data_IF_160247270894
#
_entry.id   IF_160247270894
#
_cell.length_a   1.000
_cell.length_b   1.000
_cell.length_c   1.000
_cell.angle_alpha   90.00
_cell.angle_beta   90.00
_cell.angle_gamma   90.00
#
_symmetry.space_group_name_H-M   'P 1'
#
loop_
_entity.id
_entity.type
_entity.pdbx_description
1 polymer ?
#
# COMPACT_ATOMS: atom_id res chain seq x y z
N UNK A 1 30.24 -11.07 9.36
CA UNK A 1 30.57 -12.77 10.06
C UNK A 1 31.80 -12.78 10.20
N UNK A 2 31.86 -12.77 11.76
CA UNK A 2 33.20 -12.68 12.69
C UNK A 2 34.16 -13.66 12.44
N UNK A 3 35.29 -13.20 11.72
CA UNK A 3 36.39 -13.80 11.24
C UNK A 3 37.64 -13.75 12.62
N UNK A 4 36.81 -14.02 13.93
CA UNK A 4 37.95 -14.49 15.01
C UNK A 4 38.32 -15.36 14.96
N UNK A 5 39.54 -15.50 14.04
CA UNK A 5 40.51 -16.72 14.18
C UNK A 5 42.03 -16.47 13.29
N UNK A 6 42.54 -15.63 14.34
CA UNK A 6 43.90 -15.78 14.37
C UNK A 6 44.31 -16.21 15.25
N UNK A 7 44.68 -17.17 15.15
CA UNK A 7 45.76 -18.40 16.45
C UNK A 7 47.07 -18.13 16.38
N UNK A 8 46.88 -16.54 17.23
CA UNK A 8 48.51 -16.05 17.82
C UNK A 8 48.45 -16.25 19.15
N UNK A 9 49.37 -17.08 19.29
CA UNK A 9 49.81 -17.76 20.52
C UNK A 9 50.08 -16.54 21.74
N UNK A 10 49.26 -17.29 23.03
CA UNK A 10 50.08 -16.28 24.54
C UNK A 10 49.74 -15.31 24.68
N UNK A 11 48.19 -14.74 24.79
CA UNK A 11 48.22 -14.29 26.51
C UNK A 11 46.78 -14.38 26.59
N UNK A 12 45.80 -14.61 27.55
CA UNK A 12 44.94 -14.23 28.00
C UNK A 12 44.77 -13.10 28.64
N UNK A 13 44.54 -12.46 28.04
CA UNK A 13 43.52 -11.01 27.89
C UNK A 13 42.32 -10.85 27.17
N UNK A 14 41.27 -11.16 27.99
CA UNK A 14 40.02 -11.17 28.49
C UNK A 14 39.65 -9.64 27.54
N UNK A 15 39.64 -10.01 25.77
CA UNK A 15 39.15 -9.33 24.86
C UNK A 15 37.69 -9.25 24.86
N UNK A 16 37.14 -8.10 25.47
CA UNK A 16 35.81 -7.75 25.86
C UNK A 16 35.58 -7.26 24.08
N UNK A 17 34.82 -7.29 23.56
CA UNK A 17 34.29 -6.82 22.15
C UNK A 17 33.12 -5.93 22.10
N UNK A 18 33.18 -4.76 22.34
CA UNK A 18 32.10 -3.72 22.66
C UNK A 18 31.27 -3.44 21.33
N UNK A 19 30.35 -4.27 21.71
CA UNK A 19 29.39 -4.06 20.25
C UNK A 19 28.32 -3.03 20.30
N UNK A 20 27.92 -2.22 19.56
CA UNK A 20 27.19 -0.77 19.65
C UNK A 20 25.59 -1.21 20.04
N UNK A 21 25.70 -1.88 19.55
CA UNK A 21 23.79 -2.87 19.23
C UNK A 21 23.84 -3.52 21.18
N UNK A 22 22.71 -2.95 21.23
CA UNK A 22 22.01 -3.42 22.48
C UNK A 22 21.62 -4.76 22.77
N UNK A 23 21.93 -5.29 23.39
CA UNK A 23 21.66 -7.15 23.19
C UNK A 23 20.48 -7.69 23.00
N UNK A 24 19.83 -6.93 23.39
CA UNK A 24 18.41 -7.40 22.69
C UNK A 24 18.04 -7.43 21.34
N UNK A 25 18.89 -6.19 20.63
CA UNK A 25 19.09 -5.95 19.45
C UNK A 25 19.99 -7.64 18.29
N UNK A 26 20.77 -7.79 19.05
CA UNK A 26 21.88 -9.00 18.96
C UNK A 26 21.50 -10.16 18.86
N UNK A 27 20.10 -10.73 20.26
CA UNK A 27 19.14 -11.68 20.03
C UNK A 27 18.70 -11.51 19.22
N UNK A 28 18.02 -10.48 18.78
CA UNK A 28 16.90 -11.12 17.37
C UNK A 28 17.77 -10.97 16.12
N UNK A 29 19.15 -10.57 16.37
CA UNK A 29 19.56 -10.76 14.91
C UNK A 29 20.12 -12.34 14.73
N UNK A 30 20.73 -12.42 15.89
CA UNK A 30 20.94 -14.24 15.81
C UNK A 30 19.64 -14.58 15.78
N UNK A 31 18.40 -14.53 16.52
CA UNK A 31 17.57 -15.22 16.14
C UNK A 31 16.73 -15.31 14.30
N UNK A 32 17.23 -14.11 13.86
CA UNK A 32 16.72 -13.94 12.44
C UNK A 32 17.46 -15.16 11.71
N UNK A 33 18.71 -14.96 12.03
CA UNK A 33 20.30 -15.97 11.28
C UNK A 33 19.96 -17.41 11.39
N UNK A 34 19.37 -17.96 12.79
CA UNK A 34 18.88 -18.89 12.99
C UNK A 34 17.71 -19.00 12.55
N UNK A 35 16.80 -18.93 12.76
CA UNK A 35 15.42 -18.80 12.07
C UNK A 35 14.71 -17.44 11.82
N UNK A 36 14.75 -18.21 9.95
CA UNK A 36 14.05 -16.97 9.61
C UNK A 36 12.23 -16.95 9.93
N UNK A 37 11.64 -15.77 10.25
CA UNK A 37 10.29 -15.43 10.75
C UNK A 37 9.34 -16.05 9.67
N UNK A 38 8.41 -16.76 10.00
CA UNK A 38 7.35 -17.10 9.12
C UNK A 38 6.58 -15.54 8.51
N UNK A 39 6.21 -16.24 7.04
CA UNK A 39 5.56 -15.05 6.33
C UNK A 39 3.93 -14.66 7.31
N UNK A 40 3.43 -13.23 7.48
CA UNK A 40 1.96 -13.12 7.66
C UNK A 40 1.23 -13.56 7.58
N UNK A 41 0.20 -14.93 8.23
CA UNK A 41 -0.50 -15.54 8.10
C UNK A 41 -2.00 -14.86 7.69
N UNK A 42 -2.81 -14.89 6.15
CA UNK A 42 -3.88 -14.70 5.64
C UNK A 42 -5.02 -15.08 6.33
N UNK A 43 -6.03 -14.19 6.93
CA UNK A 43 -7.02 -14.52 7.71
C UNK A 43 -8.07 -15.56 6.83
N UNK A 44 -8.17 -16.88 7.05
CA UNK A 44 -8.98 -17.50 6.06
C UNK A 44 -10.51 -16.97 5.77
N UNK A 45 -11.20 -15.75 6.40
CA UNK A 45 -12.37 -15.34 6.33
C UNK A 45 -12.08 -14.26 4.86
N UNK A 46 -11.40 -13.97 4.62
CA UNK A 46 -10.93 -13.01 3.34
C UNK A 46 -11.33 -13.97 2.32
N UNK A 47 -11.23 -14.97 1.96
CA UNK A 47 -11.44 -15.90 0.54
C UNK A 47 -13.04 -16.17 0.58
N UNK A 48 -13.80 -15.32 -0.08
CA UNK A 48 -15.53 -15.79 -0.54
C UNK A 48 -15.57 -16.92 -1.05
N UNK A 49 -15.71 -18.35 -0.43
CA UNK A 49 -16.18 -19.34 -0.72
C UNK A 49 -16.92 -19.81 -2.14
N UNK A 50 -16.43 -20.46 -3.01
CA UNK A 50 -17.17 -20.48 -4.52
C UNK A 50 -18.45 -20.82 -4.06
N UNK A 51 -18.60 -21.29 -2.85
CA UNK A 51 -20.15 -22.47 -2.50
C UNK A 51 -21.65 -21.57 -2.40
N UNK A 52 -21.43 -20.34 -1.92
CA UNK A 52 -22.77 -19.07 -1.68
C UNK A 52 -23.30 -19.34 -3.21
N UNK A 53 -23.88 -20.32 -3.90
CA UNK A 53 -24.64 -20.24 -4.72
C UNK A 53 -26.09 -20.42 -5.44
N UNK A 54 -26.68 -20.66 -3.76
CA UNK A 54 -28.26 -20.77 -3.82
C UNK A 54 -29.06 -19.83 -2.92
N UNK A 55 -28.85 -18.90 -2.49
CA UNK A 55 -29.67 -18.03 -1.87
C UNK A 55 -30.64 -16.88 -2.97
N UNK A 56 -31.56 -16.95 -3.56
CA UNK A 56 -32.33 -15.99 -4.71
C UNK A 56 -31.95 -14.51 -4.27
N UNK A 57 -31.73 -14.53 -3.09
CA UNK A 57 -31.49 -13.00 -3.33
C UNK A 57 -30.49 -12.11 -4.00
N UNK A 58 -31.36 -11.24 -4.96
CA UNK A 58 -30.75 -10.05 -5.99
C UNK A 58 -29.91 -9.35 -4.66
N UNK A 59 -29.18 -9.43 -4.05
CA UNK A 59 -28.63 -8.48 -3.18
C UNK A 59 -27.07 -8.40 -4.09
N UNK A 60 -27.05 -6.70 -4.94
CA UNK A 60 -25.87 -6.42 -5.08
C UNK A 60 -24.30 -6.75 -4.44
N UNK A 61 -23.46 -7.74 -5.10
CA UNK A 61 -22.63 -8.10 -4.57
C UNK A 61 -21.69 -6.66 -5.36
N UNK A 62 -21.79 -6.23 -4.17
CA UNK A 62 -20.41 -4.72 -3.48
C UNK A 62 -19.31 -5.24 -3.14
N UNK A 63 -18.80 -6.23 -2.53
CA UNK A 63 -18.03 -7.84 -2.42
C UNK A 63 -16.90 -7.65 -3.28
N UNK A 64 -17.17 -8.01 -4.64
CA UNK A 64 -16.63 -8.18 -5.60
C UNK A 64 -15.79 -7.07 -6.32
N UNK A 65 -15.80 -5.40 -5.84
CA UNK A 65 -15.39 -4.40 -6.50
C UNK A 65 -14.73 -3.64 -5.43
N UNK A 66 -14.81 -4.40 -4.34
CA UNK A 66 -13.96 -3.55 -3.46
C UNK A 66 -12.62 -4.13 -3.33
N UNK A 67 -11.46 -3.83 -3.69
CA UNK A 67 -9.79 -3.90 -3.41
C UNK A 67 -9.83 -4.81 -2.05
N UNK A 68 -9.80 -6.44 -2.77
CA UNK A 68 -9.58 -7.21 -1.22
C UNK A 68 -8.42 -6.88 -0.82
N UNK A 69 -8.66 -6.15 0.13
CA UNK A 69 -7.81 -5.96 1.54
C UNK A 69 -6.95 -7.35 1.78
N UNK A 70 -5.98 -7.58 1.88
CA UNK A 70 -5.14 -9.12 2.82
C UNK A 70 -6.06 -8.82 4.44
N UNK A 71 -6.48 -9.59 4.69
CA UNK A 71 -6.73 -9.20 6.24
C UNK A 71 -5.68 -10.14 6.84
N UNK A 72 -4.72 -9.93 7.75
CA UNK A 72 -3.76 -10.90 8.17
C UNK A 72 -4.10 -11.15 9.83
N UNK A 73 -4.22 -12.40 10.22
CA UNK A 73 -3.83 -12.87 11.43
C UNK A 73 -2.76 -12.34 12.14
N UNK A 74 -3.33 -10.88 13.11
CA UNK A 74 -2.40 -10.12 14.02
C UNK A 74 -1.56 -10.62 15.12
N UNK A 75 -1.85 -12.06 15.11
CA UNK A 75 -1.05 -12.60 16.10
C UNK A 75 0.23 -12.93 15.51
N UNK A 76 0.43 -13.31 14.27
CA UNK A 76 1.20 -13.74 13.12
C UNK A 76 2.08 -12.45 12.37
N UNK A 77 1.63 -11.27 12.29
CA UNK A 77 2.70 -9.90 12.07
C UNK A 77 3.52 -9.87 13.20
N UNK A 78 4.57 -9.45 12.40
CA UNK A 78 5.32 -8.05 13.45
C UNK A 78 5.17 -7.36 13.45
N UNK A 79 4.81 -6.52 15.19
CA UNK A 79 4.51 -5.39 15.48
C UNK A 79 5.63 -4.22 14.79
N UNK A 80 4.61 -3.46 14.63
CA UNK A 80 5.19 -2.29 13.43
C UNK A 80 6.32 -1.16 14.25
N UNK A 81 6.51 -1.32 15.70
CA UNK A 81 7.06 0.13 16.35
C UNK A 81 8.72 -1.23 16.40
N UNK A 82 8.81 -2.82 16.42
CA UNK A 82 9.81 -3.41 16.38
C UNK A 82 9.91 -3.16 14.88
N UNK A 83 9.57 -3.62 13.90
CA UNK A 83 9.96 -3.74 12.39
C UNK A 83 10.27 -2.77 11.92
N UNK A 84 9.69 -1.26 12.02
CA UNK A 84 10.23 -0.29 11.21
C UNK A 84 11.78 0.13 11.87
N UNK A 85 12.31 0.69 12.88
CA UNK A 85 13.70 1.09 13.31
C UNK A 85 14.78 -0.11 13.81
N UNK A 86 14.13 -1.18 13.76
CA UNK A 86 14.94 -2.19 14.91
C UNK A 86 15.27 -3.34 13.39
N UNK A 87 14.29 -4.23 13.01
CA UNK A 87 14.63 -5.04 11.96
C UNK A 87 15.58 -4.56 10.78
N UNK A 88 14.37 -3.27 10.18
CA UNK A 88 15.09 -3.26 8.49
C UNK A 88 16.43 -2.26 9.28
N UNK A 89 17.06 -1.56 10.24
CA UNK A 89 18.31 -0.94 10.01
C UNK A 89 19.22 -2.17 10.59
N UNK A 90 18.77 -3.37 11.10
CA UNK A 90 19.43 -4.67 11.03
C UNK A 90 19.80 -5.50 9.83
N UNK A 91 18.81 -5.29 8.73
CA UNK A 91 19.30 -5.98 7.47
C UNK A 91 19.66 -5.10 6.84
N UNK A 92 19.96 -3.67 7.06
CA UNK A 92 20.69 -2.92 6.05
C UNK A 92 21.96 -2.91 6.58
N UNK A 93 22.23 -2.35 8.16
CA UNK A 93 23.34 -2.30 8.60
C UNK A 93 24.40 -3.83 8.54
N UNK A 94 23.72 -5.13 8.64
CA UNK A 94 24.70 -6.17 8.56
C UNK A 94 24.08 -7.37 6.88
N UNK A 95 23.41 -6.64 5.63
CA UNK A 95 23.31 -6.92 4.58
C UNK A 95 22.86 -8.49 4.50
N UNK A 96 21.64 -8.70 5.24
CA UNK A 96 21.07 -9.28 5.67
C UNK A 96 20.54 -9.94 3.60
N UNK A 97 20.49 -11.34 3.88
CA UNK A 97 19.79 -11.97 2.70
C UNK A 97 18.71 -11.42 1.95
N UNK A 98 18.64 -11.16 0.96
CA UNK A 98 17.21 -10.42 0.38
C UNK A 98 15.86 -11.32 1.21
N UNK A 99 15.86 -12.37 1.08
CA UNK A 99 14.74 -13.22 1.34
C UNK A 99 14.17 -12.66 2.79
N UNK A 100 15.21 -12.77 3.77
CA UNK A 100 14.54 -12.12 4.93
C UNK A 100 14.11 -10.43 5.06
N UNK A 101 14.79 -9.76 3.78
CA UNK A 101 13.98 -8.54 3.54
C UNK A 101 12.90 -8.37 2.71
N UNK A 102 12.34 -9.61 1.87
CA UNK A 102 11.38 -9.61 1.33
C UNK A 102 10.07 -10.16 2.56
N UNK A 103 10.32 -11.23 3.14
CA UNK A 103 10.01 -11.40 4.41
C UNK A 103 9.41 -10.34 5.33
N UNK A 104 10.16 -9.23 5.61
CA UNK A 104 9.66 -8.24 6.55
C UNK A 104 9.32 -7.15 5.79
N UNK A 105 9.05 -7.11 4.47
CA UNK A 105 8.58 -6.17 3.62
C UNK A 105 6.82 -7.26 3.90
N UNK A 106 6.38 -8.47 3.79
CA UNK A 106 5.51 -8.76 3.81
C UNK A 106 4.88 -8.41 5.12
N UNK A 107 5.26 -8.09 6.42
CA UNK A 107 4.96 -7.93 7.67
C UNK A 107 4.88 -6.74 7.76
N UNK A 108 5.52 -5.69 7.08
CA UNK A 108 5.75 -4.39 6.73
C UNK A 108 3.91 -3.83 5.98
N UNK A 109 3.55 -4.59 4.68
CA UNK A 109 2.72 -4.40 3.73
C UNK A 109 1.19 -4.81 4.77
N UNK A 110 1.63 -5.61 5.57
CA UNK A 110 -0.01 -6.16 6.34
C UNK A 110 -0.33 -5.37 7.04
N UNK A 111 0.44 -4.25 7.57
CA UNK A 111 0.10 -3.58 8.79
C UNK A 111 -0.52 -2.27 7.59
N UNK A 112 -0.48 -2.16 6.37
CA UNK A 112 -0.93 -1.22 5.12
C UNK A 112 -2.59 -0.58 5.48
N UNK A 113 -3.47 -1.41 5.53
CA UNK A 113 -4.46 -1.23 5.64
C UNK A 113 -5.44 -0.44 7.38
N UNK A 114 -4.18 -0.87 8.58
CA UNK A 114 -4.00 -0.02 9.78
C UNK A 114 -3.54 0.90 10.24
N UNK A 115 -2.35 1.19 9.45
CA UNK A 115 -1.43 2.32 9.56
C UNK A 115 -0.73 2.35 7.87
N UNK A 116 -1.46 3.27 7.50
CA UNK A 116 -1.53 3.39 5.66
C UNK A 116 -0.46 4.27 5.39
N UNK A 117 -0.25 5.28 6.49
CA UNK A 117 0.75 6.95 6.34
C UNK A 117 2.00 6.30 6.83
N UNK A 118 2.00 5.75 7.94
CA UNK A 118 3.36 5.40 8.94
C UNK A 118 3.68 3.93 7.72
N UNK A 119 3.04 3.06 6.96
CA UNK A 119 3.89 2.22 6.52
C UNK A 119 4.01 2.63 4.98
N UNK A 120 3.74 3.50 4.26
CA UNK A 120 3.85 4.59 2.90
C UNK A 120 5.28 5.21 3.12
N UNK A 121 5.31 6.44 4.62
CA UNK A 121 6.25 7.20 4.85
C UNK A 121 7.40 6.42 5.38
N UNK A 122 7.49 5.70 5.64
CA UNK A 122 8.79 4.28 6.08
C UNK A 122 9.07 4.22 4.65
N UNK A 123 8.23 3.47 3.88
CA UNK A 123 8.89 2.67 2.41
C UNK A 123 9.29 3.62 1.91
N UNK A 124 8.65 5.12 1.78
CA UNK A 124 8.86 5.98 0.50
C UNK A 124 10.03 7.00 0.64
N UNK A 125 10.78 6.72 2.43
CA UNK A 125 11.51 7.20 2.94
C UNK A 125 13.17 6.39 3.07
N UNK A 126 12.49 5.06 3.17
CA UNK A 126 13.46 4.36 2.78
C UNK A 126 15.03 4.07 1.81
N UNK A 127 15.96 4.53 2.45
CA UNK A 127 17.43 4.66 1.77
C UNK A 127 18.49 3.43 2.22
N UNK A 128 18.83 2.98 1.46
CA UNK A 128 19.96 1.55 2.29
C UNK A 128 20.83 2.91 2.25
N UNK A 129 21.72 2.60 3.78
CA UNK A 129 22.61 2.93 4.52
C UNK A 129 23.61 3.21 4.07
N UNK A 130 24.33 1.66 2.94
CA UNK A 130 25.20 1.93 2.33
C UNK A 130 25.73 3.22 1.66
N UNK A 131 24.90 3.70 0.92
CA UNK A 131 25.07 4.82 0.43
C UNK A 131 25.59 5.85 0.78
N UNK A 132 25.49 5.61 2.50
CA UNK A 132 25.54 7.37 3.17
C UNK A 132 27.16 7.32 3.48
N UNK A 133 28.00 6.17 3.68
CA UNK A 133 29.07 5.61 3.57
C UNK A 133 30.17 6.24 2.71
N UNK A 134 30.01 5.73 1.43
CA UNK A 134 30.82 6.31 0.51
C UNK A 134 31.34 7.45 0.00
N UNK A 135 30.28 8.29 0.22
CA UNK A 135 30.54 9.99 0.27
C UNK A 135 31.39 10.44 1.25
N UNK A 136 32.47 9.81 1.93
CA UNK A 136 33.44 10.47 2.45
C UNK A 136 34.90 10.72 1.28
N UNK A 137 34.60 12.33 1.03
CA UNK A 137 35.92 12.36 -0.45
C UNK A 137 36.90 12.81 0.76
N UNK A 138 38.13 12.00 0.70
CA UNK A 138 38.90 11.94 1.89
C UNK A 138 39.89 10.99 1.49
N UNK A 139 40.56 10.69 0.38
CA UNK A 139 41.59 9.84 -0.13
C UNK A 139 41.72 9.60 -1.71
N UNK A 140 43.14 10.82 -1.92
CA UNK A 140 43.47 10.92 -3.29
C UNK A 140 44.94 9.87 -3.06
N UNK A 141 44.91 8.84 -3.85
CA UNK A 141 45.57 7.92 -3.94
C UNK A 141 45.41 6.18 -4.23
N UNK A 142 45.80 6.12 -5.65
CA UNK A 142 45.21 4.93 -6.36
C UNK A 142 44.69 4.13 -6.65
N UNK A 143 43.83 3.91 -8.25
CA UNK A 143 42.93 4.38 -8.38
C UNK A 143 42.58 2.87 -9.62
N UNK A 144 43.35 1.82 -9.59
CA UNK A 144 43.35 1.16 -10.78
C UNK A 144 42.65 -0.67 -10.29
N UNK A 145 42.22 -0.93 -9.56
CA UNK A 145 41.84 -2.31 -8.53
C UNK A 145 40.66 -2.83 -8.51
N UNK A 146 39.86 -1.59 -8.37
CA UNK A 146 38.66 -1.86 -7.60
C UNK A 146 37.32 -2.60 -7.84
N UNK A 147 37.37 -2.68 -9.32
CA UNK A 147 35.98 -2.97 -10.04
C UNK A 147 35.85 -4.50 -10.19
N UNK A 148 36.12 -5.57 -9.63
CA UNK A 148 35.34 -6.81 -9.78
C UNK A 148 34.73 -7.12 -7.82
N UNK A 149 35.00 -6.62 -6.78
CA UNK A 149 34.26 -6.83 -5.53
C UNK A 149 32.80 -6.58 -5.44
N UNK A 150 32.45 -5.68 -6.06
CA UNK A 150 31.92 -4.44 -5.69
C UNK A 150 30.25 -4.49 -6.74
N UNK A 151 29.91 -5.62 -7.37
CA UNK A 151 28.93 -6.13 -8.21
C UNK A 151 27.47 -6.60 -7.17
N UNK A 152 28.08 -7.59 -6.28
CA UNK A 152 27.03 -8.47 -5.65
C UNK A 152 26.04 -7.75 -4.48
N UNK A 153 26.45 -6.68 -3.89
CA UNK A 153 25.76 -5.13 -3.19
C UNK A 153 24.84 -4.35 -3.86
N UNK A 154 25.55 -4.53 -5.00
CA UNK A 154 24.11 -3.14 -5.83
C UNK A 154 23.05 -3.81 -6.31
N UNK A 155 23.23 -4.82 -6.93
CA UNK A 155 22.20 -5.44 -7.39
C UNK A 155 21.40 -5.67 -6.27
N UNK A 156 21.41 -6.55 -4.79
CA UNK A 156 20.27 -6.28 -3.67
C UNK A 156 20.25 -5.04 -3.12
N UNK A 157 21.14 -3.97 -2.93
CA UNK A 157 20.46 -3.29 -3.20
C UNK A 157 19.37 -2.52 -3.78
N UNK A 158 19.37 -2.60 -5.10
CA UNK A 158 18.28 -1.94 -5.88
C UNK A 158 17.01 -2.68 -5.91
N UNK A 159 17.10 -4.05 -5.42
CA UNK A 159 15.74 -4.95 -5.63
C UNK A 159 15.54 -4.89 -4.38
N UNK A 160 16.29 -4.34 -2.96
CA UNK A 160 15.34 -3.74 -1.76
C UNK A 160 14.76 -2.68 -2.40
N UNK A 161 15.09 -1.53 -2.44
CA UNK A 161 14.66 -0.08 -2.98
C UNK A 161 13.35 -0.32 -3.84
N UNK A 162 13.73 -1.49 -4.63
CA UNK A 162 12.18 -1.72 -5.76
C UNK A 162 10.98 -2.08 -4.61
N UNK A 163 11.55 -3.55 -4.62
CA UNK A 163 10.13 -3.83 -2.62
C UNK A 163 9.64 -2.54 -2.19
N UNK A 164 10.59 -1.89 -1.28
CA UNK A 164 10.14 -0.69 -0.69
C UNK A 164 9.61 0.57 -1.43
N UNK A 165 9.48 0.78 -2.80
CA UNK A 165 8.81 1.48 -3.79
C UNK A 165 7.87 0.60 -3.99
N UNK A 166 7.62 -0.06 -4.10
CA UNK A 166 6.27 -1.71 -4.41
C UNK A 166 5.30 -1.60 -3.11
N UNK A 167 6.03 -1.39 -2.03
CA UNK A 167 5.30 -1.27 -0.72
C UNK A 167 4.57 0.06 -0.47
N UNK A 168 5.43 0.72 -0.66
CA UNK A 168 4.87 2.19 -0.51
C UNK A 168 3.57 2.36 -1.76
N UNK A 169 3.95 1.69 -2.93
CA UNK A 169 2.70 2.01 -4.02
C UNK A 169 1.59 1.41 -3.36
N UNK A 170 1.71 0.48 -3.28
CA UNK A 170 0.26 -0.66 -2.14
C UNK A 170 -0.66 0.11 -1.03
N UNK A 171 0.29 0.32 -0.30
CA UNK A 171 -0.17 1.84 1.24
C UNK A 171 -0.78 2.67 0.72
N UNK A 172 -0.08 3.57 0.00
CA UNK A 172 -0.74 4.76 -0.69
C UNK A 172 -2.14 4.30 -1.64
N UNK A 173 -2.82 2.92 -1.67
CA UNK A 173 -4.20 2.68 -2.04
C UNK A 173 -5.29 2.79 -0.58
N UNK A 174 -4.29 2.66 0.41
CA UNK A 174 -5.36 2.70 1.75
C UNK A 174 -4.96 4.14 2.62
N UNK A 175 -4.50 5.30 2.26
CA UNK A 175 -4.46 6.46 2.51
C UNK A 175 -5.80 7.09 2.06
N UNK A 176 -6.27 7.41 3.41
CA UNK A 176 -7.75 8.58 3.51
C UNK A 176 -6.81 10.06 2.68
N UNK A 177 -8.16 10.85 2.18
CA UNK A 177 -7.38 11.99 2.25
C UNK A 177 -6.85 12.77 2.85
N UNK A 178 -5.73 13.95 2.39
CA UNK A 178 -4.38 14.27 3.26
C UNK A 178 -4.69 14.78 4.47
N UNK A 179 -5.92 15.69 4.43
CA UNK A 179 -6.66 16.77 5.40
C UNK A 179 -7.46 15.75 6.64
N UNK A 180 -7.41 14.33 6.45
CA UNK A 180 -7.66 13.94 7.82
C UNK A 180 -6.74 13.88 8.61
N UNK A 181 -5.80 13.45 8.37
CA UNK A 181 -4.79 12.99 8.95
C UNK A 181 -4.37 14.77 10.40
N UNK A 182 -4.15 14.13 11.77
CA UNK A 182 -3.53 15.92 12.24
C UNK A 182 -2.05 15.27 11.76
N UNK A 183 -1.77 17.02 11.51
CA UNK A 183 -0.81 17.55 11.23
C UNK A 183 1.02 16.62 11.66
N UNK A 184 0.91 16.47 13.14
CA UNK A 184 1.75 15.94 13.77
C UNK A 184 2.20 14.22 13.00
N UNK A 185 0.85 14.00 12.82
CA UNK A 185 1.15 12.00 11.87
C UNK A 185 1.78 12.22 10.95
N UNK A 186 1.31 13.57 10.07
CA UNK A 186 1.97 13.25 8.58
C UNK A 186 3.43 14.00 9.06
N UNK A 187 3.75 15.18 9.61
CA UNK A 187 5.48 15.17 10.34
C UNK A 187 5.84 14.18 10.61
N UNK A 188 5.90 12.98 11.31
CA UNK A 188 6.33 12.10 11.96
C UNK A 188 6.45 10.79 11.12
N UNK A 189 5.28 10.51 9.76
CA UNK A 189 5.53 9.33 9.54
C UNK A 189 6.41 9.99 7.70
N UNK A 190 5.93 10.73 7.55
CA UNK A 190 6.42 11.63 6.14
C UNK A 190 7.53 12.56 6.11
N UNK A 191 8.78 11.97 6.37
CA UNK A 191 10.14 12.25 5.81
C UNK A 191 10.20 13.63 5.10
N UNK A 192 9.92 13.57 3.93
CA UNK A 192 10.21 13.99 2.72
C UNK A 192 9.27 14.72 1.69
N UNK A 193 9.05 16.16 1.44
CA UNK A 193 8.40 16.57 0.97
C UNK A 193 8.13 16.00 -0.31
N UNK A 194 8.88 15.42 -0.83
CA UNK A 194 8.66 14.45 -2.42
C UNK A 194 7.58 13.57 -1.91
N UNK A 195 8.25 13.07 -1.39
CA UNK A 195 7.04 11.67 -0.33
C UNK A 195 5.42 12.19 -0.52
N UNK A 196 5.18 13.48 0.28
CA UNK A 196 4.12 13.92 0.66
C UNK A 196 3.33 14.66 -0.91
N UNK A 197 4.49 15.31 -1.75
CA UNK A 197 4.04 15.81 -2.88
C UNK A 197 3.05 14.97 -3.63
N UNK A 198 3.94 13.41 -3.85
CA UNK A 198 3.81 12.10 -4.75
C UNK A 198 2.24 11.79 -4.46
N UNK A 199 1.94 11.77 -2.46
CA UNK A 199 0.14 10.84 -2.40
C UNK A 199 -0.46 12.50 -3.16
N UNK A 200 -0.12 13.54 -2.62
CA UNK A 200 -1.26 14.79 -2.81
C UNK A 200 -1.43 14.80 -4.56
N UNK A 201 -0.83 14.52 -5.59
CA UNK A 201 -0.90 14.06 -7.03
C UNK A 201 -1.68 12.90 -7.41
N UNK A 202 -1.30 11.99 -6.45
CA UNK A 202 -2.37 10.69 -6.68
C UNK A 202 -3.85 11.02 -6.13
N UNK A 203 -4.05 11.34 -5.03
CA UNK A 203 -5.17 12.19 -4.88
C UNK A 203 -5.79 12.92 -5.59
N UNK A 204 -4.98 13.87 -6.13
CA UNK A 204 -5.87 14.95 -7.10
C UNK A 204 -6.90 14.44 -7.73
N UNK A 205 -5.23 13.35 -9.07
CA UNK A 205 -6.04 12.63 -10.27
C UNK A 205 -7.18 11.83 -9.40
N UNK A 206 -6.94 11.07 -8.88
CA UNK A 206 -8.53 9.81 -8.06
C UNK A 206 -9.46 11.16 -8.39
N UNK A 207 -8.97 12.03 -7.16
CA UNK A 207 -10.97 12.82 -7.11
C UNK A 207 -10.83 13.38 -8.70
N UNK A 208 -9.95 13.39 -9.54
CA UNK A 208 -10.36 14.65 -10.81
C UNK A 208 -11.23 12.70 -11.98
N UNK A 209 -10.17 11.91 -11.76
CA UNK A 209 -10.82 10.61 -12.47
C UNK A 209 -12.40 10.17 -12.09
N UNK A 210 -12.69 9.98 -10.87
CA UNK A 210 -13.81 10.04 -10.13
C UNK A 210 -15.11 11.14 -10.81
N UNK A 211 -14.74 11.94 -10.53
CA UNK A 211 -15.40 13.20 -10.97
C UNK A 211 -15.71 12.84 -12.58
N UNK A 212 -14.70 12.67 -13.33
CA UNK A 212 -15.14 12.45 -14.85
C UNK A 212 -15.91 11.55 -15.23
N UNK A 213 -15.35 10.19 -14.36
CA UNK A 213 -16.31 8.96 -14.73
C UNK A 213 -18.02 9.04 -14.23
N UNK A 214 -18.06 9.95 -13.20
CA UNK A 214 -19.53 10.23 -12.40
C UNK A 214 -20.07 10.58 -13.26
N UNK A 215 -18.97 12.37 -14.03
CA UNK A 215 -20.00 12.66 -14.81
C UNK A 215 -20.35 12.68 -16.11
N UNK A 216 -19.74 11.17 -16.72
CA UNK A 216 -19.76 10.68 -17.89
C UNK A 216 -20.45 9.28 -17.61
N UNK A 217 -21.11 9.04 -16.48
CA UNK A 217 -22.34 7.94 -16.52
C UNK A 217 -23.65 8.16 -16.56
N UNK A 218 -24.51 7.68 -17.54
CA UNK A 218 -25.41 7.27 -17.78
C UNK A 218 -26.41 6.51 -17.34
N UNK A 219 -27.60 6.66 -16.73
CA UNK A 219 -28.34 5.81 -16.31
C UNK A 219 -28.99 4.27 -17.44
N UNK A 220 -29.32 5.36 -18.52
CA UNK A 220 -29.67 4.89 -19.23
C UNK A 220 -28.70 4.32 -20.70
N UNK A 221 -27.29 3.91 -20.59
CA UNK A 221 -26.38 3.86 -21.84
C UNK A 221 -27.14 3.58 -22.90
N UNK A 222 -27.28 4.67 -24.40
CA UNK A 222 -28.05 4.25 -25.51
C UNK A 222 -29.58 3.63 -25.53
N UNK A 223 -30.25 4.37 -23.89
CA UNK A 223 -31.63 4.42 -23.79
C UNK A 223 -32.30 2.67 -23.37
N UNK A 224 -31.33 2.20 -22.90
CA UNK A 224 -31.51 0.40 -22.77
C UNK A 224 -32.02 0.45 -20.97
N UNK A 225 -32.93 -0.15 -21.00
CA UNK A 225 -33.82 -0.85 -19.19
C UNK A 225 -34.14 0.85 -19.25
N UNK A 226 -34.29 1.75 -20.56
CA UNK A 226 -35.49 3.18 -20.00
C UNK A 226 -36.80 2.57 -19.58
N UNK A 227 -37.75 2.85 -18.41
CA UNK A 227 -38.62 2.56 -18.55
C UNK A 227 -40.03 3.55 -19.28
N UNK A 228 -40.71 3.40 -19.95
CA UNK A 228 -41.51 4.53 -20.80
C UNK A 228 -42.64 5.18 -19.88
N UNK A 229 -43.03 5.06 -18.71
CA UNK A 229 -43.61 5.86 -17.80
C UNK A 229 -42.79 6.54 -16.77
N UNK A 230 -41.38 6.09 -16.51
CA UNK A 230 -40.71 6.93 -15.88
C UNK A 230 -39.28 7.00 -16.32
N UNK A 231 -39.11 7.25 -17.43
CA UNK A 231 -37.85 7.61 -18.15
C UNK A 231 -37.27 8.97 -17.32
N UNK A 232 -38.30 10.33 -17.97
CA UNK A 232 -37.62 11.41 -17.73
C UNK A 232 -37.57 11.64 -16.14
N UNK A 233 -38.41 11.36 -15.18
CA UNK A 233 -38.05 11.20 -13.37
C UNK A 233 -36.99 10.70 -13.17
N UNK A 234 -36.98 9.64 -13.56
CA UNK A 234 -35.52 8.55 -13.25
C UNK A 234 -34.15 9.03 -14.04
N UNK A 235 -33.82 9.96 -15.07
CA UNK A 235 -33.09 10.86 -15.36
C UNK A 235 -32.91 11.88 -14.82
N UNK A 236 -33.52 12.55 -14.73
CA UNK A 236 -33.66 13.89 -13.53
C UNK A 236 -33.21 13.43 -12.33
N UNK A 237 -33.79 12.58 -11.61
CA UNK A 237 -33.23 11.78 -10.37
C UNK A 237 -31.83 11.65 -10.26
N UNK A 238 -31.43 10.32 -11.00
CA UNK A 238 -30.40 10.33 -11.46
C UNK A 238 -29.37 11.51 -11.44
N UNK A 239 -29.52 12.19 -12.81
CA UNK A 239 -28.75 13.56 -13.07
C UNK A 239 -28.22 14.34 -11.25
N UNK A 240 -29.73 14.40 -10.85
CA UNK A 240 -29.28 15.16 -9.16
C UNK A 240 -28.59 14.60 -8.49
N UNK A 241 -28.29 13.26 -8.16
CA UNK A 241 -27.21 13.01 -7.22
C UNK A 241 -26.29 12.92 -7.67
N UNK A 242 -26.29 13.05 -8.84
CA UNK A 242 -24.83 12.64 -9.86
C UNK A 242 -24.21 14.16 -9.15
N UNK A 243 -24.90 15.42 -9.91
CA UNK A 243 -24.31 16.76 -9.44
C UNK A 243 -24.43 16.97 -7.88
N UNK A 244 -25.02 16.39 -7.31
CA UNK A 244 -24.97 16.28 -5.76
C UNK A 244 -23.74 16.14 -4.99
N UNK A 245 -23.32 15.06 -5.57
CA UNK A 245 -22.17 13.89 -5.17
C UNK A 245 -20.78 14.63 -5.84
N UNK A 246 -20.84 15.11 -7.02
CA UNK A 246 -19.70 15.55 -7.89
C UNK A 246 -18.98 16.83 -7.12
N UNK A 247 -19.61 17.42 -6.22
CA UNK A 247 -19.58 18.86 -5.60
C UNK A 247 -18.56 18.05 -4.01
N UNK A 248 -18.62 17.23 -3.91
CA UNK A 248 -18.41 16.27 -2.32
C UNK A 248 -17.41 14.99 -2.38
N UNK A 249 -17.04 14.77 -3.71
CA UNK A 249 -16.09 13.64 -4.01
C UNK A 249 -15.01 14.30 -3.33
N UNK A 250 -14.26 13.58 -2.39
CA UNK A 250 -12.66 13.08 -2.35
C UNK A 250 -12.17 12.28 -2.68
N UNK A 251 -10.90 11.77 -2.70
CA UNK A 251 -10.36 11.06 -3.02
C UNK A 251 -10.43 8.81 -1.94
N UNK A 252 -11.52 9.03 -1.06
CA UNK A 252 -11.30 8.07 -0.60
C UNK A 252 -13.25 7.94 -0.70
N UNK A 253 -14.11 8.66 -1.63
CA UNK A 253 -15.38 8.68 -2.01
C UNK A 253 -15.60 7.09 -2.24
N UNK A 254 -16.42 6.65 -2.05
CA UNK A 254 -17.03 5.08 -2.55
C UNK A 254 -18.39 5.67 -2.71
N UNK A 255 -18.10 6.05 -4.56
CA UNK A 255 -18.60 7.05 -5.24
C UNK A 255 -20.08 5.93 -5.53
N UNK A 256 -19.82 4.68 -5.94
CA UNK A 256 -21.10 3.78 -6.44
C UNK A 256 -22.32 3.90 -4.97
N UNK A 257 -21.36 3.24 -3.47
CA UNK A 257 -22.32 3.46 -2.26
C UNK A 257 -22.96 4.56 -1.88
N UNK A 258 -22.68 5.83 -2.63
CA UNK A 258 -23.31 6.85 -2.47
C UNK A 258 -24.49 7.46 -3.53
N UNK A 259 -24.05 6.49 -4.67
CA UNK A 259 -25.16 6.37 -5.31
C UNK A 259 -26.17 5.16 -5.48
N UNK A 260 -25.87 4.34 -4.79
CA UNK A 260 -27.20 3.50 -3.97
C UNK A 260 -28.03 3.93 -3.37
N UNK A 261 -28.29 5.54 -2.73
CA UNK A 261 -29.24 6.05 -2.30
C UNK A 261 -30.14 6.06 -3.06
N UNK A 262 -29.50 6.38 -4.55
CA UNK A 262 -30.77 6.54 -5.55
C UNK A 262 -31.69 5.35 -6.10
N UNK A 263 -30.84 4.21 -5.36
CA UNK A 263 -31.60 2.98 -6.21
C UNK A 263 -32.87 2.65 -5.63
N UNK A 264 -32.69 3.31 -4.10
CA UNK A 264 -33.59 2.93 -3.34
C UNK A 264 -35.15 3.49 -3.12
N UNK A 265 -34.95 4.75 -4.23
CA UNK A 265 -35.92 5.67 -4.63
C UNK A 265 -37.15 5.32 -5.81
N UNK A 266 -36.17 3.85 -6.22
CA UNK A 266 -36.73 3.62 -7.35
C UNK A 266 -37.57 2.40 -7.03
N UNK A 267 -37.86 1.85 -5.85
CA UNK A 267 -38.50 0.42 -5.56
C UNK A 267 -39.70 0.47 -5.94
N UNK A 268 -40.56 1.07 -6.05
CA UNK A 268 -41.84 1.72 -6.76
C UNK A 268 -41.90 0.89 -8.16
N UNK A 269 -40.64 1.03 -9.05
CA UNK A 269 -40.87 0.52 -10.38
C UNK A 269 -39.78 -0.58 -10.49
N UNK A 270 -39.76 -1.80 -10.41
CA UNK A 270 -39.10 -2.58 -11.15
C UNK A 270 -38.35 -3.19 -11.93
N UNK A 271 -38.67 -1.94 -13.02
CA UNK A 271 -38.02 -1.83 -14.46
C UNK A 271 -36.62 -0.60 -13.87
N UNK A 272 -37.33 0.42 -13.71
CA UNK A 272 -35.95 1.69 -12.99
C UNK A 272 -35.31 1.54 -11.82
N UNK A 273 -35.98 0.41 -10.87
CA UNK A 273 -34.75 -0.24 -10.00
C UNK A 273 -33.72 -1.01 -10.39
N UNK A 274 -34.28 -1.88 -11.53
CA UNK A 274 -33.47 -2.72 -11.98
C UNK A 274 -32.14 -1.74 -12.99
N UNK A 275 -32.69 -1.31 -13.51
CA UNK A 275 -31.75 -0.26 -14.32
C UNK A 275 -30.55 0.91 -13.21
N UNK A 276 -31.27 0.63 -12.20
CA UNK A 276 -30.66 2.17 -11.34
C UNK A 276 -29.66 0.74 -10.61
N UNK A 277 -29.27 -0.34 -10.24
CA UNK A 277 -28.55 -1.21 -9.62
C UNK A 277 -27.67 -1.14 -11.03
N UNK A 278 -27.72 -1.79 -12.25
CA UNK A 278 -26.65 -1.87 -13.16
C UNK A 278 -25.96 -0.60 -13.45
N UNK A 279 -27.10 0.36 -13.50
CA UNK A 279 -25.99 1.99 -13.44
C UNK A 279 -24.75 2.14 -12.14
N UNK A 280 -25.48 1.59 -10.97
CA UNK A 280 -24.19 1.66 -9.66
C UNK A 280 -23.34 0.38 -9.89
N UNK A 281 -23.87 -0.79 -10.41
CA UNK A 281 -22.55 -1.93 -10.56
C UNK A 281 -21.69 -0.99 -11.85
N UNK A 282 -21.69 -0.73 -12.47
CA UNK A 282 -21.50 -0.23 -13.76
C UNK A 282 -20.36 1.07 -13.03
N UNK A 283 -20.99 1.83 -12.42
CA UNK A 283 -20.02 2.63 -11.82
C UNK A 283 -19.14 2.65 -10.91
N UNK A 284 -19.80 0.80 -10.23
CA UNK A 284 -18.58 0.66 -9.12
C UNK A 284 -17.16 0.20 -9.96
N UNK A 285 -17.88 -0.67 -10.98
CA UNK A 285 -16.89 -1.34 -11.78
C UNK A 285 -15.30 -0.38 -12.50
N UNK A 286 -16.73 0.68 -13.06
CA UNK A 286 -15.48 2.31 -13.50
C UNK A 286 -14.46 2.48 -12.40
N UNK A 287 -15.29 2.62 -11.22
CA UNK A 287 -14.52 3.18 -9.86
C UNK A 287 -13.37 2.41 -9.69
N UNK A 288 -13.54 1.28 -9.74
CA UNK A 288 -12.76 -0.08 -9.49
C UNK A 288 -11.06 0.08 -9.91
N UNK A 289 -11.68 0.08 -11.40
CA UNK A 289 -10.19 0.77 -12.33
C UNK A 289 -9.53 1.43 -12.18
N UNK A 290 -9.94 2.44 -11.25
CA UNK A 290 -9.31 3.80 -11.65
C UNK A 290 -7.67 3.67 -10.69
N UNK A 291 -6.82 4.54 -11.19
CA UNK A 291 -5.17 4.78 -10.40
C UNK A 291 -5.43 4.24 -8.63
N UNK A 292 -5.23 3.22 -8.44
CA UNK A 292 -4.88 3.70 -6.74
C UNK A 292 -3.50 3.38 -6.27
N UNK A 293 -2.61 3.81 -7.09
CA UNK A 293 -0.84 3.41 -6.65
C UNK A 293 -0.59 4.58 -7.43
N UNK A 294 0.86 4.94 -6.23
CA UNK A 294 1.59 6.32 -6.76
C UNK A 294 2.20 5.90 -8.44
N UNK A 295 2.79 4.78 -8.39
CA UNK A 295 3.03 4.27 -9.88
C UNK A 295 2.57 4.51 -10.44
N UNK A 296 0.89 4.45 -10.86
CA UNK A 296 0.60 4.72 -12.06
C UNK A 296 0.41 6.32 -12.79
N UNK A 297 0.28 7.04 -11.78
CA UNK A 297 0.94 8.47 -12.04
C UNK A 297 1.81 9.06 -12.68
N UNK A 298 2.44 8.29 -12.61
CA UNK A 298 4.40 8.51 -13.41
C UNK A 298 3.89 8.90 -15.24
N UNK A 299 3.47 7.81 -15.36
CA UNK A 299 3.13 7.76 -17.06
C UNK A 299 1.94 8.27 -17.76
N UNK A 300 1.24 9.47 -17.04
CA UNK A 300 0.44 9.92 -17.51
C UNK A 300 0.69 12.02 -17.40
N UNK A 301 2.13 11.45 -17.00
CA UNK A 301 2.88 13.14 -17.01
C UNK A 301 3.57 13.43 -18.33
#
# INVERSE_FOLDING_TARGET
>A
MFLCCEQSNNTLVDETLDLHEPAQALSTLLQFLHHLPEPPVESEGSTPSLEEKHAGTTGFIRERFLPRIPSYNRSTVIPLPVLQPMLFDLVDKYGLSIDIFNVLCAHLLAHAPTYPLRVYGFAASFEPRHRRRRFQPGSSGDTEDRDLADGFGAEAEKEMERQMQKIASKASQFLEPMGSYPIQEVLDAIPSVKALHRVVQLQHLRVKTLREVLNESEIFPKGYGACPSHREKTMECWDRQRKALAGKIDSGTDVAGEMELFVDTLKECKICHKAGVAAVEMLAYMCYRLPKQVQHSAGLA
#
